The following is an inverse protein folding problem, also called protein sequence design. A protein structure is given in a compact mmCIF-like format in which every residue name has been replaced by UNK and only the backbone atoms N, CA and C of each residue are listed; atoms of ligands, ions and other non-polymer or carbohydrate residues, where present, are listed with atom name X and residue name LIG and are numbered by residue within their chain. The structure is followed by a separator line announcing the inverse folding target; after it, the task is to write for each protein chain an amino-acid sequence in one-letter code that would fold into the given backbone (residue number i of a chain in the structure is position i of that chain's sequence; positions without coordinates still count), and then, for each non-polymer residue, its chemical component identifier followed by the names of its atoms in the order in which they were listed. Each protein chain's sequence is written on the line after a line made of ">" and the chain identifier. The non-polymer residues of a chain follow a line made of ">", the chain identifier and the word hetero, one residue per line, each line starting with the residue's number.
data_IF_362900904912
#
_entry.id   IF_362900904912
#
_cell.length_a   1.000
_cell.length_b   1.000
_cell.length_c   1.000
_cell.angle_alpha   90.00
_cell.angle_beta   90.00
_cell.angle_gamma   90.00
#
_symmetry.space_group_name_H-M   'P 1'
#
loop_
_entity.id
_entity.type
_entity.pdbx_description
1 polymer ?
#
# COMPACT_ATOMS: atom_id res chain seq x y z
N UNK A 1 13.30 -17.99 2.68
CA UNK A 1 13.06 -16.34 2.84
C UNK A 1 12.03 -15.89 2.23
N UNK A 2 10.62 -16.35 2.46
CA UNK A 2 9.27 -16.18 1.62
C UNK A 2 9.42 -14.30 1.24
N UNK A 3 9.49 -14.22 -0.21
CA UNK A 3 9.59 -13.16 -0.39
C UNK A 3 7.94 -12.57 -0.19
N UNK A 4 8.22 -11.52 0.41
CA UNK A 4 6.53 -11.01 0.56
C UNK A 4 5.78 -10.27 -0.90
N UNK A 5 4.74 -10.68 -1.27
CA UNK A 5 3.92 -10.43 -2.50
C UNK A 5 4.27 -9.07 -2.51
N UNK A 6 4.79 -8.26 -4.07
CA UNK A 6 4.58 -7.06 -4.76
C UNK A 6 2.61 -6.52 -4.41
N UNK A 7 2.36 -5.71 -3.95
CA UNK A 7 1.48 -5.18 -3.70
C UNK A 7 0.82 -3.64 -3.30
N UNK A 8 -0.42 -3.66 -4.23
CA UNK A 8 -0.65 -2.27 -4.69
C UNK A 8 -1.34 -2.32 -3.15
N UNK A 9 -1.03 -0.94 -2.22
CA UNK A 9 -1.74 -1.12 -1.01
C UNK A 9 -2.63 0.26 -0.98
N UNK A 10 -2.99 1.34 -2.29
CA UNK A 10 -3.78 2.04 -2.01
C UNK A 10 -4.24 2.22 -3.35
N UNK A 11 -5.88 1.91 -4.06
CA UNK A 11 -6.48 2.48 -5.11
C UNK A 11 -6.51 3.98 -6.08
N UNK A 12 -6.71 4.18 -6.24
CA UNK A 12 -6.54 5.94 -6.56
C UNK A 12 -5.14 6.24 -6.73
N UNK A 13 -5.54 8.35 -6.72
CA UNK A 13 -4.24 8.66 -6.68
C UNK A 13 -4.36 9.83 -5.39
N UNK A 14 -2.72 8.99 -4.60
CA UNK A 14 -3.10 9.77 -3.34
C UNK A 14 -2.50 11.12 -3.48
N UNK A 15 -3.03 12.13 -3.25
CA UNK A 15 -2.92 13.65 -2.58
C UNK A 15 -1.60 13.77 -1.13
N UNK A 16 -1.15 14.95 -1.25
CA UNK A 16 -0.19 15.10 -0.23
C UNK A 16 -0.36 14.34 0.89
N UNK A 17 -1.59 14.53 1.52
CA UNK A 17 -2.07 14.13 2.62
C UNK A 17 -2.03 12.53 2.98
N UNK A 18 -2.81 12.31 1.84
CA UNK A 18 -2.71 10.49 1.75
C UNK A 18 -1.27 10.07 1.64
N UNK A 19 -0.58 10.78 0.85
CA UNK A 19 0.86 10.22 0.93
C UNK A 19 1.70 10.11 2.09
N UNK A 20 1.78 10.89 2.66
CA UNK A 20 2.44 10.96 3.92
C UNK A 20 1.78 10.19 4.92
N UNK A 21 0.34 9.94 5.17
CA UNK A 21 0.04 8.78 5.98
C UNK A 21 -0.04 7.31 5.31
N UNK A 22 0.07 7.45 4.00
CA UNK A 22 0.33 6.00 3.53
C UNK A 22 2.14 5.50 3.92
N UNK A 23 2.87 6.48 4.07
CA UNK A 23 4.24 5.99 4.32
C UNK A 23 4.19 6.14 5.16
N UNK A 24 3.52 6.25 6.35
CA UNK A 24 3.71 6.11 8.03
C UNK A 24 2.10 4.93 8.07
N UNK A 25 2.02 4.44 7.04
CA UNK A 25 0.38 3.48 7.06
C UNK A 25 1.06 2.30 8.67
N UNK A 26 1.83 1.88 8.73
CA UNK A 26 2.93 1.03 9.94
C UNK A 26 2.88 1.56 11.00
N UNK A 27 2.71 3.23 11.04
CA UNK A 27 3.44 3.63 12.46
C UNK A 27 2.70 3.32 14.21
N UNK A 28 1.38 2.85 13.90
CA UNK A 28 1.32 2.08 15.43
C UNK A 28 1.66 0.79 15.11
N UNK A 29 2.35 -0.12 14.80
CA UNK A 29 3.07 -1.07 15.18
C UNK A 29 3.47 -1.39 16.01
N UNK A 30 2.91 -2.47 17.15
CA UNK A 30 3.69 -3.21 18.44
C UNK A 30 5.01 -3.48 18.03
N UNK A 31 6.32 -2.58 18.67
CA UNK A 31 7.46 -2.93 18.79
C UNK A 31 8.13 -2.83 17.35
N UNK A 32 7.58 -1.31 16.85
CA UNK A 32 7.86 -0.84 15.59
C UNK A 32 9.93 -1.09 15.08
N UNK A 33 10.70 -1.02 16.41
CA UNK A 33 11.78 -0.20 16.68
C UNK A 33 12.04 -1.88 16.79
N UNK A 34 12.07 -2.72 17.17
CA UNK A 34 12.10 -4.39 17.40
C UNK A 34 12.21 -4.89 16.02
N UNK A 35 13.66 -5.57 15.55
CA UNK A 35 13.92 -7.14 14.60
C UNK A 35 14.13 -6.22 13.04
N UNK A 36 14.03 -7.63 12.62
CA UNK A 36 14.20 -7.05 10.70
C UNK A 36 12.39 -6.92 10.33
N UNK A 37 11.97 -5.62 10.27
CA UNK A 37 10.74 -5.33 9.49
C UNK A 37 10.64 -5.49 8.22
N UNK A 38 11.85 -5.41 7.24
CA UNK A 38 11.74 -4.92 5.87
C UNK A 38 10.95 -6.01 5.39
N UNK A 39 10.39 -7.20 5.68
CA UNK A 39 9.26 -7.89 5.02
C UNK A 39 8.01 -7.21 4.62
N UNK A 40 7.55 -6.04 6.12
CA UNK A 40 6.37 -5.94 5.80
C UNK A 40 6.34 -4.56 4.73
N UNK A 41 7.31 -3.94 4.52
CA UNK A 41 7.07 -2.68 3.72
C UNK A 41 7.52 -2.99 2.53
N UNK A 42 8.52 -4.22 2.10
CA UNK A 42 9.09 -4.62 1.05
C UNK A 42 7.95 -5.16 -0.28
N UNK A 43 7.68 -4.35 -1.13
CA UNK A 43 6.79 -4.53 -2.40
C UNK A 43 5.85 -4.04 -2.12
N UNK A 44 5.68 -2.87 -1.16
CA UNK A 44 4.51 -1.90 -1.27
C UNK A 44 4.25 -0.98 -2.06
N UNK A 45 3.37 -0.46 -3.00
CA UNK A 45 3.18 0.42 -3.70
C UNK A 45 1.90 1.03 -3.73
N UNK A 46 1.86 2.39 -4.45
CA UNK A 46 0.67 3.08 -5.20
C UNK A 46 0.86 4.50 -5.85
N UNK A 47 0.18 4.98 -6.76
CA UNK A 47 0.26 5.84 -7.03
C UNK A 47 0.14 7.09 -6.01
N UNK A 48 0.61 8.30 -6.62
CA UNK A 48 0.97 9.85 -6.60
C UNK A 48 0.66 10.64 -7.30
N UNK A 49 0.33 11.87 -6.99
CA UNK A 49 -0.24 12.74 -8.33
C UNK A 49 1.46 13.38 -8.54
N UNK A 50 1.48 13.90 -10.18
CA UNK A 50 2.68 14.71 -10.80
C UNK A 50 3.20 15.75 -9.11
N UNK A 51 2.24 16.24 -8.60
CA UNK A 51 2.78 17.23 -7.83
C UNK A 51 3.83 16.88 -6.25
N UNK A 52 3.36 15.82 -6.20
CA UNK A 52 3.88 14.96 -4.78
C UNK A 52 5.36 14.10 -5.37
N UNK A 53 4.96 13.97 -6.39
CA UNK A 53 6.41 13.03 -7.19
C UNK A 53 7.59 13.89 -7.29
N UNK A 54 7.49 15.53 -8.00
CA UNK A 54 7.87 16.39 -8.16
C UNK A 54 8.79 16.78 -6.86
N UNK A 55 7.30 17.52 -5.81
CA UNK A 55 7.69 17.60 -4.05
C UNK A 55 8.77 16.40 -3.92
N UNK A 56 8.71 15.35 -3.90
CA UNK A 56 9.33 14.26 -3.23
C UNK A 56 10.95 14.40 -4.20
N UNK A 57 10.99 14.58 -5.07
CA UNK A 57 12.48 14.74 -5.75
C UNK A 57 12.85 15.87 -5.92
N UNK A 58 12.47 17.03 -5.25
CA UNK A 58 13.18 18.68 -4.95
C UNK A 58 13.73 18.98 -3.39
N UNK A 59 13.23 17.60 -2.82
CA UNK A 59 13.45 17.75 -1.11
C UNK A 59 14.44 17.72 -1.10
N UNK A 60 15.23 16.35 -1.18
CA UNK A 60 16.57 16.53 -0.86
C UNK A 60 17.58 15.39 -2.74
N UNK A 61 18.93 16.07 -3.04
CA UNK A 61 19.31 15.10 -3.87
C UNK A 61 18.75 13.54 -3.46
N UNK A 62 18.88 12.76 -4.73
CA UNK A 62 18.59 11.96 -4.87
C UNK A 62 19.37 10.49 -4.56
N UNK A 63 19.35 9.33 -3.79
CA UNK A 63 20.44 8.82 -3.49
C UNK A 63 20.93 7.64 -4.67
N UNK A 64 20.06 7.86 -6.01
CA UNK A 64 20.27 7.52 -7.32
C UNK A 64 19.30 7.77 -8.04
N UNK A 65 19.56 7.96 -9.36
CA UNK A 65 18.48 8.26 -10.55
C UNK A 65 19.10 7.59 -11.63
N UNK A 66 17.81 6.69 -12.04
CA UNK A 66 18.00 5.90 -13.54
C UNK A 66 16.93 5.85 -14.27
N UNK A 67 16.84 6.87 -15.68
CA UNK A 67 15.49 6.18 -16.08
C UNK A 67 14.47 6.76 -15.49
N UNK A 68 13.42 6.23 -15.46
CA UNK A 68 12.11 6.46 -15.23
C UNK A 68 12.07 6.46 -13.72
N UNK A 69 12.72 6.26 -12.95
CA UNK A 69 12.50 6.45 -11.40
C UNK A 69 13.80 7.29 -10.91
N UNK A 70 13.70 7.22 -9.31
CA UNK A 70 14.96 7.76 -8.47
C UNK A 70 14.53 7.42 -7.11
N UNK A 71 15.74 7.34 -6.42
CA UNK A 71 15.12 6.86 -4.91
C UNK A 71 15.49 7.29 -3.73
N UNK A 72 14.90 7.68 -2.94
CA UNK A 72 15.34 8.62 -1.71
C UNK A 72 16.82 8.26 -0.79
N UNK A 73 17.39 9.19 -0.12
CA UNK A 73 18.61 8.86 1.17
C UNK A 73 18.17 8.43 2.18
N UNK A 74 16.84 8.57 2.31
CA UNK A 74 16.01 8.39 3.26
C UNK A 74 15.93 6.47 3.84
N UNK A 75 16.51 5.85 4.56
CA UNK A 75 16.00 4.35 5.12
C UNK A 75 15.41 4.51 5.89
N UNK A 76 14.51 3.30 5.48
CA UNK A 76 13.15 3.42 6.39
C UNK A 76 13.71 2.24 7.42
N UNK A 77 13.81 1.21 7.07
CA UNK A 77 14.59 0.50 7.60
C UNK A 77 15.50 -0.47 6.84
N UNK A 78 16.53 -1.10 7.53
CA UNK A 78 18.14 -1.72 6.91
C UNK A 78 18.25 -1.12 5.51
N UNK A 79 17.65 -2.18 4.52
CA UNK A 79 18.04 -1.56 3.21
C UNK A 79 16.69 -0.74 2.17
N UNK A 80 15.90 -1.00 2.91
CA UNK A 80 14.38 -0.15 2.27
C UNK A 80 14.54 0.84 2.61
N UNK A 81 14.10 1.68 0.77
CA UNK A 81 14.07 3.16 0.61
C UNK A 81 12.84 3.28 -0.04
N UNK A 82 11.92 4.56 0.03
CA UNK A 82 11.34 5.27 -1.41
C UNK A 82 11.65 4.88 -2.52
N UNK A 83 11.27 4.54 -3.95
CA UNK A 83 11.56 4.43 -4.94
C UNK A 83 10.23 5.70 -5.21
N UNK A 84 10.80 6.51 -5.82
CA UNK A 84 9.77 7.07 -7.19
C UNK A 84 9.77 7.19 -8.62
N UNK A 85 8.82 6.70 -9.15
CA UNK A 85 8.84 6.06 -10.62
C UNK A 85 8.11 7.45 -11.25
N UNK A 86 8.01 7.21 -12.34
CA UNK A 86 7.52 8.14 -13.60
C UNK A 86 7.55 6.98 -15.15
N UNK A 87 6.28 6.23 -14.75
CA UNK A 87 5.71 5.37 -16.17
C UNK A 87 4.63 5.90 -17.16
N UNK A 88 5.14 5.71 -18.65
CA UNK A 88 4.03 6.05 -19.38
C UNK A 88 3.09 4.79 -19.17
N UNK A 89 2.12 4.72 -19.07
CA UNK A 89 0.92 4.05 -19.10
C UNK A 89 -0.51 3.86 -19.84
N UNK A 90 -1.04 3.44 -20.57
CA UNK A 90 -2.02 3.79 -21.42
C UNK A 90 -1.94 5.39 -22.41
N UNK A 91 -0.99 5.61 -22.72
CA UNK A 91 -0.26 6.36 -23.35
C UNK A 91 -0.59 8.22 -22.39
N UNK A 92 -0.85 7.52 -21.27
CA UNK A 92 -0.33 8.59 -20.33
C UNK A 92 0.63 8.21 -19.33
N UNK A 93 1.05 9.31 -18.74
CA UNK A 93 2.29 9.54 -18.03
C UNK A 93 1.40 9.73 -16.28
N UNK A 94 2.01 8.56 -15.77
CA UNK A 94 1.45 8.36 -14.35
C UNK A 94 2.75 8.18 -13.25
N UNK A 95 2.60 8.69 -11.98
CA UNK A 95 3.59 8.92 -10.84
C UNK A 95 3.53 7.72 -9.99
N UNK A 96 4.16 7.25 -9.47
CA UNK A 96 4.50 6.42 -8.29
C UNK A 96 5.20 5.81 -7.63
N UNK A 97 5.05 5.84 -5.89
CA UNK A 97 5.94 5.31 -4.96
C UNK A 97 5.57 3.98 -4.80
N UNK A 98 6.96 3.47 -4.43
CA UNK A 98 6.81 1.84 -3.55
C UNK A 98 8.03 2.01 -2.54
N UNK A 99 8.19 0.88 -1.81
CA UNK A 99 9.13 1.02 -1.34
C UNK A 99 9.86 -0.49 -1.92
N UNK A 100 11.39 -0.57 -1.76
CA UNK A 100 12.06 -1.25 -2.48
C UNK A 100 13.22 -1.81 -1.86
N UNK A 101 13.62 -2.96 -1.46
CA UNK A 101 14.71 -3.31 -0.74
C UNK A 101 16.48 -3.71 -2.10
N UNK A 102 17.10 -2.33 -1.73
CA UNK A 102 18.83 -2.09 -2.29
C UNK A 102 19.31 -3.47 -1.91
N UNK A 103 19.14 -4.18 -1.20
CA UNK A 103 19.97 -5.60 -1.00
C UNK A 103 20.09 -6.51 -2.12
N UNK A 104 18.70 -6.39 -2.66
CA UNK A 104 18.08 -6.99 -3.65
C UNK A 104 18.30 -6.36 -5.00
N UNK A 105 19.59 -6.22 -5.62
CA UNK A 105 19.92 -5.46 -6.72
C UNK A 105 18.61 -5.12 -7.66
N UNK A 106 17.64 -6.17 -8.31
CA UNK A 106 16.46 -6.73 -9.02
C UNK A 106 15.02 -5.07 -8.46
N UNK A 107 15.14 -5.43 -7.02
CA UNK A 107 13.63 -5.46 -6.49
C UNK A 107 13.13 -3.85 -7.41
N UNK A 108 14.03 -3.12 -7.49
CA UNK A 108 13.59 -1.77 -8.05
C UNK A 108 12.62 -1.91 -9.77
N UNK A 109 13.17 -2.78 -10.25
CA UNK A 109 13.36 -3.18 -11.84
C UNK A 109 11.66 -4.21 -11.80
N UNK A 110 12.02 -5.30 -11.10
CA UNK A 110 10.73 -5.90 -10.48
C UNK A 110 9.57 -5.89 -10.18
N UNK A 111 10.01 -4.42 -9.18
CA UNK A 111 8.76 -3.00 -8.70
C UNK A 111 7.73 -2.69 -10.12
N UNK A 112 8.60 -1.97 -10.93
CA UNK A 112 8.15 -1.09 -12.36
C UNK A 112 7.49 -1.91 -13.26
N UNK A 113 8.14 -3.65 -13.11
CA UNK A 113 7.43 -4.46 -14.16
C UNK A 113 5.77 -4.69 -13.20
N UNK A 114 6.09 -4.87 -12.10
CA UNK A 114 4.92 -5.38 -11.47
C UNK A 114 3.72 -4.69 -11.59
N UNK A 115 4.23 -3.03 -11.23
CA UNK A 115 3.49 -1.45 -11.79
C UNK A 115 2.73 -1.43 -12.96
N UNK A 116 3.80 -1.92 -13.79
CA UNK A 116 2.83 -1.66 -15.11
C UNK A 116 2.19 -3.17 -15.78
N UNK A 117 2.64 -4.04 -15.42
CA UNK A 117 1.27 -5.02 -15.31
C UNK A 117 0.30 -4.79 -14.67
N UNK A 118 0.00 -4.65 -13.81
CA UNK A 118 -1.17 -4.01 -12.73
C UNK A 118 -1.37 -3.36 -13.73
N UNK A 119 -1.25 -1.89 -13.70
CA UNK A 119 -2.12 -1.02 -14.07
C UNK A 119 -2.06 -0.80 -16.03
N UNK A 120 -1.74 -1.84 -16.76
CA UNK A 120 -1.77 -2.21 -17.70
C UNK A 120 -3.38 -3.25 -17.77
N UNK A 121 -3.77 -3.41 -17.23
CA UNK A 121 -4.81 -4.60 -17.33
C UNK A 121 -6.28 -4.31 -17.80
N UNK A 122 -6.97 -4.63 -18.89
CA UNK A 122 -7.69 -3.73 -19.26
C UNK A 122 -9.09 -4.23 -18.23
N UNK A 123 -9.02 -5.26 -17.15
CA UNK A 123 -10.12 -5.01 -15.94
C UNK A 123 -9.00 -4.55 -14.97
N UNK A 124 -9.16 -3.47 -14.48
CA UNK A 124 -8.36 -2.84 -12.93
C UNK A 124 -9.21 -3.47 -11.91
N UNK A 125 -9.82 -4.35 -12.06
CA UNK A 125 -10.08 -4.66 -10.42
C UNK A 125 -9.43 -5.06 -9.51
N UNK A 126 -9.28 -4.48 -8.25
CA UNK A 126 -9.16 -5.06 -7.39
C UNK A 126 -9.05 -6.38 -6.92
N UNK A 127 -8.03 -6.99 -6.39
CA UNK A 127 -7.92 -8.27 -5.72
C UNK A 127 -8.47 -8.55 -4.49
N UNK A 128 -8.66 -9.51 -3.90
CA UNK A 128 -8.77 -9.43 -2.15
C UNK A 128 -8.16 -8.75 -1.47
N UNK A 129 -6.74 -9.26 -1.75
CA UNK A 129 -5.96 -8.31 -1.11
C UNK A 129 -5.56 -6.85 -1.58
N UNK A 130 -5.65 -6.72 -2.53
CA UNK A 130 -5.93 -5.18 -2.68
C UNK A 130 -6.60 -4.40 -2.03
N UNK A 131 -8.05 -4.89 -1.93
CA UNK A 131 -9.45 -4.83 -1.33
C UNK A 131 -9.05 -4.27 0.10
N UNK A 132 -8.25 -5.14 1.06
CA UNK A 132 -8.00 -5.24 2.27
C UNK A 132 -7.13 -4.22 2.63
N UNK A 133 -5.96 -4.38 1.59
CA UNK A 133 -4.69 -3.22 1.91
C UNK A 133 -5.23 -1.74 1.50
N UNK A 134 -6.46 -1.27 0.97
CA UNK A 134 -7.01 -0.15 0.09
C UNK A 134 -7.83 0.19 1.44
N UNK A 135 -8.59 -0.38 2.08
CA UNK A 135 -9.30 -0.59 3.85
C UNK A 135 -8.34 -0.41 4.51
N UNK A 136 -7.51 -0.65 4.45
CA UNK A 136 -6.08 -0.69 5.99
C UNK A 136 -5.69 1.28 5.38
N UNK A 137 -5.34 1.07 4.69
CA UNK A 137 -4.99 2.58 4.29
C UNK A 137 -5.82 3.39 4.06
N UNK A 138 -6.91 3.49 3.72
CA UNK A 138 -8.25 4.60 3.69
C UNK A 138 -8.38 4.99 5.19
N UNK A 139 -8.57 3.70 6.16
CA UNK A 139 -8.92 3.90 7.40
C UNK A 139 -8.58 4.85 8.71
N UNK A 140 -8.81 5.72 8.86
CA UNK A 140 -8.09 6.51 10.24
C UNK A 140 -7.78 5.64 10.90
N UNK A 141 -6.12 6.38 11.36
CA UNK A 141 -5.41 5.81 12.38
C UNK A 141 -6.09 5.24 13.57
N UNK A 142 -7.11 6.08 13.90
CA UNK A 142 -7.68 6.03 15.33
C UNK A 142 -8.41 5.18 15.25
N UNK A 143 -9.15 3.81 13.79
CA UNK A 143 -9.96 3.55 13.82
C UNK A 143 -9.37 1.67 12.75
N UNK A 144 -7.77 2.13 12.94
CA UNK A 144 -7.15 0.72 12.44
C UNK A 144 -5.93 0.57 13.26
N UNK A 145 -5.08 -0.75 13.59
CA UNK A 145 -4.34 -0.98 14.21
C UNK A 145 -3.55 -2.22 14.36
N UNK A 146 -2.97 -2.86 15.10
CA UNK A 146 -2.65 -4.07 15.02
C UNK A 146 -3.52 -4.83 16.37
N UNK A 147 -3.15 -5.95 16.15
CA UNK A 147 -3.90 -7.02 17.56
C UNK A 147 -2.32 -7.13 18.51
N UNK A 148 -3.02 -7.17 19.47
CA UNK A 148 -2.01 -6.28 20.42
C UNK A 148 -2.25 -7.96 21.51
N UNK A 149 -2.15 -7.65 23.14
CA UNK A 149 -2.46 -8.17 23.95
C UNK A 149 -3.86 -8.78 24.72
N UNK A 150 -4.60 -7.75 24.05
CA UNK A 150 -6.04 -8.29 24.36
C UNK A 150 -6.46 -9.34 23.24
N UNK A 151 -5.53 -9.56 22.49
CA UNK A 151 -6.05 -11.06 21.27
C UNK A 151 -5.24 -12.19 21.66
N UNK A 152 -6.02 -13.68 21.17
CA UNK A 152 -5.20 -14.33 21.00
C UNK A 152 -3.97 -14.43 20.25
N UNK A 153 -2.84 -15.31 21.07
CA UNK A 153 -1.36 -15.05 20.90
C UNK A 153 -1.47 -15.46 19.27
N UNK A 154 -2.00 -16.25 18.88
CA UNK A 154 -1.97 -16.24 17.64
C UNK A 154 -1.99 -15.22 16.64
N UNK A 155 -2.77 -14.32 17.03
CA UNK A 155 -3.43 -13.59 15.96
C UNK A 155 -2.51 -12.16 16.60
N UNK A 156 -1.25 -12.25 17.54
CA UNK A 156 -0.68 -10.94 17.61
C UNK A 156 0.21 -10.39 16.27
N UNK A 157 0.14 -9.20 16.14
CA UNK A 157 1.07 -7.89 14.85
C UNK A 157 0.20 -8.42 13.80
N UNK A 158 -1.29 -9.50 13.89
CA UNK A 158 -2.30 -8.86 12.26
C UNK A 158 -2.61 -7.67 12.48
N UNK A 159 -3.05 -7.23 11.65
CA UNK A 159 -3.94 -5.84 11.15
C UNK A 159 -5.23 -5.91 10.99
N UNK A 160 -6.10 -4.96 12.68
CA UNK A 160 -6.95 -4.79 12.77
C UNK A 160 -7.43 -4.00 12.87
N UNK A 161 -8.83 -3.99 11.46
CA UNK A 161 -9.79 -2.53 11.45
C UNK A 161 -11.60 -2.87 12.37
N UNK A 162 -11.55 -1.42 12.91
CA UNK A 162 -13.17 -1.02 13.75
C UNK A 162 -14.25 -1.33 12.34
N UNK A 163 -14.86 -2.03 13.03
CA UNK A 163 -16.21 -2.29 12.26
C UNK A 163 -17.61 -1.69 13.18
N UNK A 164 -18.31 -1.26 11.93
CA UNK A 164 -19.76 -1.08 12.71
C UNK A 164 -20.59 -1.76 12.86
N UNK A 165 -21.01 -2.91 13.62
CA UNK A 165 -22.11 -3.42 13.77
C UNK A 165 -23.10 -3.23 13.86
N UNK A 166 -23.72 -2.31 13.70
CA UNK A 166 -24.97 -1.69 13.81
C UNK A 166 -25.65 -1.65 15.25
N UNK A 167 -26.39 -2.67 15.62
CA UNK A 167 -27.36 -2.46 16.77
C UNK A 167 -26.20 -2.82 17.96
N UNK A 168 -25.42 -3.95 17.31
CA UNK A 168 -24.12 -4.89 18.18
C UNK A 168 -23.17 -3.34 18.69
N UNK A 169 -23.36 -2.57 18.46
CA UNK A 169 -22.14 -1.07 18.22
C UNK A 169 -20.66 -1.32 17.47
N UNK A 170 -19.66 -0.96 18.41
CA UNK A 170 -18.36 -1.05 17.40
C UNK A 170 -17.83 -1.95 17.44
N UNK A 171 -17.07 -3.14 16.54
CA UNK A 171 -15.82 -4.09 17.22
C UNK A 171 -14.99 -3.96 16.29
N UNK A 172 -13.59 -4.39 17.00
CA UNK A 172 -12.64 -4.46 16.40
C UNK A 172 -12.29 -6.01 16.06
N UNK A 173 -11.84 -6.29 14.48
CA UNK A 173 -11.56 -7.19 13.86
C UNK A 173 -10.49 -7.40 13.54
N UNK A 174 -10.07 -9.09 13.08
CA UNK A 174 -8.39 -9.05 12.08
C UNK A 174 -9.31 -8.11 10.64
N UNK A 175 -8.13 -7.72 10.21
CA UNK A 175 -8.53 -7.32 8.28
C UNK A 175 -8.64 -8.59 7.66
N UNK A 176 -8.23 -9.69 7.97
CA UNK A 176 -7.73 -10.68 6.89
C UNK A 176 -9.27 -11.28 7.43
N UNK A 177 -9.75 -11.58 8.11
CA UNK A 177 -11.51 -12.23 8.73
C UNK A 177 -12.49 -11.75 7.99
N UNK A 178 -12.23 -10.30 7.45
CA UNK A 178 -13.45 -9.37 6.57
C UNK A 178 -14.04 -10.43 5.67
N UNK A 179 -15.33 -10.68 5.35
CA UNK A 179 -15.89 -11.36 4.57
C UNK A 179 -16.03 -10.29 3.78
N UNK A 180 -16.12 -10.91 2.35
CA UNK A 180 -16.99 -10.00 1.27
C UNK A 180 -17.73 -9.03 1.78
N UNK A 181 -19.41 -9.40 1.74
CA UNK A 181 -19.79 -8.33 2.38
C UNK A 181 -19.73 -7.32 3.26
N UNK A 182 -18.16 -7.80 4.12
CA UNK A 182 -17.55 -6.51 4.82
C UNK A 182 -16.84 -5.38 4.35
N UNK A 183 -15.82 -6.68 3.25
CA UNK A 183 -15.09 -5.60 2.41
C UNK A 183 -16.00 -4.63 1.34
N UNK A 184 -16.94 -4.97 1.05
CA UNK A 184 -17.53 -4.28 0.38
C UNK A 184 -18.43 -2.75 0.78
N UNK A 185 -18.73 -3.48 2.16
CA UNK A 185 -19.45 -2.14 3.01
C UNK A 185 -18.31 -1.13 3.13
N UNK A 186 -17.13 -1.17 3.50
CA UNK A 186 -16.03 -0.79 4.00
C UNK A 186 -14.92 0.08 2.85
N UNK A 187 -15.37 -0.27 1.15
CA UNK A 187 -15.45 0.40 0.25
C UNK A 187 -15.90 1.43 -0.13
N UNK A 188 -15.21 2.70 -0.80
CA UNK A 188 -16.33 3.62 -1.58
C UNK A 188 -17.05 3.00 -2.80
N UNK A 189 -18.48 3.42 -2.92
CA UNK A 189 -19.24 2.86 -3.68
C UNK A 189 -18.50 2.90 -5.50
N UNK A 190 -17.87 3.44 -5.72
CA UNK A 190 -16.82 3.04 -6.85
C UNK A 190 -16.03 1.94 -7.54
N UNK A 191 -15.80 1.83 -5.90
CA UNK A 191 -14.65 0.49 -5.43
C UNK A 191 -15.40 -0.60 -5.02
N UNK A 192 -16.95 -0.63 -4.93
CA UNK A 192 -17.18 -1.70 -4.38
C UNK A 192 -17.85 -2.93 -5.54
N UNK A 193 -18.20 -2.80 -6.77
CA UNK A 193 -18.37 -3.16 -8.05
C UNK A 193 -17.89 -3.20 -9.07
N UNK A 194 -17.15 -4.00 -9.45
CA UNK A 194 -16.66 -3.83 -11.12
C UNK A 194 -18.19 -3.73 -11.80
N UNK A 195 -18.19 -2.90 -12.74
CA UNK A 195 -18.81 -2.73 -14.19
C UNK A 195 -18.72 -4.10 -14.30
N UNK A 196 -19.66 -4.80 -14.73
CA UNK A 196 -19.75 -6.39 -14.99
C UNK A 196 -19.08 -5.76 -16.42
N UNK A 197 -18.20 -6.83 -17.01
CA UNK A 197 -17.81 -6.53 -18.35
C UNK A 197 -19.05 -6.95 -19.43
N UNK A 198 -19.01 -5.75 -19.82
CA UNK A 198 -20.16 -5.44 -20.93
C UNK A 198 -19.69 -6.80 -22.10
N UNK A 199 -19.87 -8.00 -22.25
CA UNK A 199 -19.29 -8.83 -22.73
C UNK A 199 -19.82 -7.90 -24.78
N UNK A 200 -18.71 -8.25 -25.30
CA UNK A 200 -18.66 -7.82 -26.47
C UNK A 200 -18.80 -8.93 -27.23
#
# INVERSE_FOLDING_TARGET
>A
MTVSPIRKVFEGIADRRQMFRLFDRHAQRPNRWEGDDSALYRGEWFEVAQAQHEYMFEILPPLFMRGDMFAMREFLTGSITSIFFMLKIDDRMRYFHAYCDLSDKGSPERMRAAIVERETRPVRAMTREERLDHIWSSTHDDYRGYAGERWPEHDHGKRTVLFYGGRLGTVLKLLDDLTDAQIASKLPVHLRYLPDAIAA
#
